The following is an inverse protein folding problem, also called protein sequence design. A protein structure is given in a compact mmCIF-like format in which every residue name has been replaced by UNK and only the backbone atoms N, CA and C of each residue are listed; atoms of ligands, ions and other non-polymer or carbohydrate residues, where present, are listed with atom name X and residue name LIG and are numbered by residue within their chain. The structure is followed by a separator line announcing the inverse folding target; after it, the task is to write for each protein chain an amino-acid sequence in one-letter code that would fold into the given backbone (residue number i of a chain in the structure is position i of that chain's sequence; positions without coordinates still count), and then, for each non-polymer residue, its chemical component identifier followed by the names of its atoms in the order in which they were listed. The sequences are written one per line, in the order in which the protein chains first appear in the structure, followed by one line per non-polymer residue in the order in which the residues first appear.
data_IF_721823292173
#
_entry.id   IF_721823292173
#
_cell.length_a   1.000
_cell.length_b   1.000
_cell.length_c   1.000
_cell.angle_alpha   90.00
_cell.angle_beta   90.00
_cell.angle_gamma   90.00
#
_symmetry.space_group_name_H-M   'P 1'
#
loop_
_entity.id
_entity.type
_entity.pdbx_description
1 polymer ?
#
# COMPACT_ATOMS: atom_id res chain seq x y z
N UNK A 1 19.73 21.70 -12.41
CA UNK A 1 19.33 20.37 -12.57
C UNK A 1 19.57 19.84 -10.66
N UNK A 2 18.56 19.10 -10.68
CA UNK A 2 19.17 18.23 -9.29
C UNK A 2 19.81 16.82 -8.99
N UNK A 3 20.45 16.96 -8.58
CA UNK A 3 21.24 15.55 -8.25
C UNK A 3 21.30 14.92 -7.33
N UNK A 4 21.83 13.34 -6.98
CA UNK A 4 21.96 12.67 -6.09
C UNK A 4 23.18 12.62 -5.96
N UNK A 5 23.90 12.42 -5.10
CA UNK A 5 25.20 13.24 -5.03
C UNK A 5 25.46 11.69 -4.17
N UNK A 6 25.09 11.26 -3.13
CA UNK A 6 25.97 10.19 -1.98
C UNK A 6 23.86 9.41 -2.20
N UNK A 7 24.09 7.71 -1.65
CA UNK A 7 23.20 7.15 -1.32
C UNK A 7 23.97 5.72 -0.69
N UNK A 8 22.95 5.43 0.49
CA UNK A 8 23.21 4.01 1.39
C UNK A 8 21.94 3.25 0.79
N UNK A 9 22.49 2.17 1.28
CA UNK A 9 21.60 0.86 0.85
C UNK A 9 20.62 0.44 2.16
N UNK A 10 19.68 -0.03 1.76
CA UNK A 10 18.63 -0.02 2.86
C UNK A 10 18.08 -1.39 3.28
N UNK A 11 17.91 -2.01 1.89
CA UNK A 11 17.48 -3.69 2.00
C UNK A 11 17.80 -4.15 0.36
N UNK A 12 17.24 -5.30 0.06
CA UNK A 12 17.32 -5.57 -1.39
C UNK A 12 15.83 -6.59 -1.57
N UNK A 13 15.49 -6.51 -2.60
CA UNK A 13 14.35 -7.46 -3.06
C UNK A 13 15.13 -8.20 -4.26
N UNK A 14 14.81 -9.48 -4.41
CA UNK A 14 15.13 -10.94 -5.31
C UNK A 14 16.54 -10.02 -5.40
N UNK A 15 17.41 -10.46 -5.03
CA UNK A 15 18.44 -9.55 -5.28
C UNK A 15 18.99 -7.88 -6.14
N UNK A 16 17.90 -7.43 -5.83
CA UNK A 16 18.12 -6.05 -6.43
C UNK A 16 18.20 -5.00 -5.46
N UNK A 17 19.16 -4.57 -4.89
CA UNK A 17 18.91 -3.20 -4.34
C UNK A 17 18.32 -2.28 -4.00
N UNK A 18 18.13 -1.31 -3.36
CA UNK A 18 17.28 -0.84 -2.91
C UNK A 18 17.60 0.74 -1.96
N UNK A 19 18.00 1.58 -2.29
CA UNK A 19 18.83 2.31 -1.67
C UNK A 19 18.20 3.61 -1.03
N UNK A 20 18.23 4.73 -0.05
CA UNK A 20 18.38 5.67 0.44
C UNK A 20 19.00 7.08 -0.09
N UNK A 21 18.15 8.78 -0.43
CA UNK A 21 19.14 9.22 -0.53
C UNK A 21 20.06 9.92 0.65
N UNK A 22 21.08 9.89 0.58
CA UNK A 22 21.85 10.68 1.57
C UNK A 22 22.58 12.13 1.90
N UNK A 23 22.70 12.25 0.11
CA UNK A 23 23.25 14.15 0.18
C UNK A 23 22.85 13.93 -1.56
N UNK A 24 21.63 15.06 -1.93
CA UNK A 24 21.39 15.86 -2.87
C UNK A 24 21.91 17.09 -3.25
N UNK A 25 22.35 17.49 -4.50
CA UNK A 25 22.95 19.18 -5.01
C UNK A 25 21.70 19.30 -6.08
N UNK A 26 21.75 20.80 -5.85
CA UNK A 26 21.05 21.34 -6.67
C UNK A 26 22.24 22.55 -7.59
N UNK A 27 22.34 22.29 -8.73
CA UNK A 27 23.28 22.78 -10.16
C UNK A 27 22.31 23.42 -10.72
N UNK A 28 23.15 25.05 -10.71
CA UNK A 28 22.30 25.86 -11.68
C UNK A 28 23.40 25.35 -12.73
N UNK A 29 22.39 25.45 -14.08
CA UNK A 29 22.88 25.47 -15.10
C UNK A 29 23.41 26.48 -15.85
N UNK A 30 24.41 27.29 -15.89
CA UNK A 30 24.71 28.20 -16.97
C UNK A 30 24.30 28.63 -18.24
N UNK A 31 23.35 29.69 -18.83
CA UNK A 31 22.98 29.74 -20.25
C UNK A 31 23.51 31.02 -20.38
N UNK A 32 24.44 31.34 -21.23
CA UNK A 32 25.61 32.29 -21.37
C UNK A 32 24.45 33.87 -21.87
N UNK A 33 23.13 33.25 -22.52
CA UNK A 33 21.88 34.35 -23.03
C UNK A 33 21.19 34.77 -21.68
N UNK A 34 20.46 34.21 -20.45
CA UNK A 34 20.42 34.73 -19.76
C UNK A 34 20.69 35.15 -18.67
N UNK A 35 21.60 36.21 -18.90
CA UNK A 35 22.71 36.70 -17.41
C UNK A 35 21.87 37.76 -17.18
N UNK A 36 21.86 37.68 -15.98
CA UNK A 36 21.84 38.30 -14.33
C UNK A 36 20.09 39.11 -14.10
N UNK A 37 19.40 38.88 -14.84
CA UNK A 37 18.17 39.47 -14.26
C UNK A 37 17.26 38.42 -14.25
N UNK A 38 16.89 37.66 -14.71
CA UNK A 38 16.12 36.49 -14.17
C UNK A 38 16.93 35.22 -12.88
N UNK A 39 17.84 35.12 -12.97
CA UNK A 39 18.32 33.83 -12.50
C UNK A 39 18.43 34.31 -10.98
N UNK A 40 18.31 35.59 -10.54
CA UNK A 40 18.53 36.45 -9.12
C UNK A 40 17.22 37.31 -8.84
N UNK A 41 15.91 36.82 -9.83
CA UNK A 41 14.56 37.37 -9.70
C UNK A 41 14.01 36.78 -8.29
N UNK A 42 13.12 37.82 -7.13
CA UNK A 42 12.94 37.92 -5.89
C UNK A 42 11.58 36.12 -6.39
N UNK A 43 11.26 35.78 -7.34
CA UNK A 43 10.08 34.54 -7.79
C UNK A 43 10.88 33.61 -7.63
N UNK A 44 12.09 33.38 -8.42
CA UNK A 44 12.84 31.95 -8.74
C UNK A 44 13.35 31.76 -7.29
N UNK A 45 14.31 32.68 -6.91
CA UNK A 45 14.36 32.98 -5.18
C UNK A 45 13.54 32.09 -4.26
N UNK A 46 12.45 32.46 -4.36
CA UNK A 46 11.36 31.91 -3.50
C UNK A 46 10.90 30.62 -4.28
N UNK A 47 11.06 30.32 -5.07
CA UNK A 47 10.33 28.81 -5.61
C UNK A 47 11.84 27.85 -5.69
N UNK A 48 13.08 28.38 -5.09
CA UNK A 48 14.38 27.55 -4.89
C UNK A 48 13.85 27.28 -3.61
N UNK A 49 14.05 28.19 -2.50
CA UNK A 49 13.50 28.08 -1.13
C UNK A 49 12.02 27.07 -0.72
N UNK A 50 11.30 26.78 -1.47
CA UNK A 50 10.12 26.07 -1.71
C UNK A 50 10.88 24.88 -1.97
N UNK A 51 11.41 25.04 -3.37
CA UNK A 51 11.77 23.26 -3.38
C UNK A 51 12.71 23.09 -2.60
N UNK A 52 13.18 23.83 -1.75
CA UNK A 52 14.52 23.54 -0.61
C UNK A 52 13.77 22.83 0.29
N UNK A 53 12.67 22.91 0.48
CA UNK A 53 11.63 22.53 1.90
C UNK A 53 11.49 21.19 1.82
N UNK A 54 11.46 20.54 0.53
CA UNK A 54 11.66 18.84 0.21
C UNK A 54 13.29 18.45 0.44
N UNK A 55 12.87 17.65 1.67
CA UNK A 55 14.75 17.22 2.20
C UNK A 55 14.52 16.17 1.31
N UNK A 56 15.02 15.82 0.38
CA UNK A 56 15.60 14.72 -0.61
C UNK A 56 16.41 13.38 0.33
N UNK A 57 16.98 13.59 1.38
CA UNK A 57 17.58 13.03 2.19
C UNK A 57 16.73 12.14 3.10
N UNK A 58 15.37 12.82 3.52
CA UNK A 58 14.12 12.44 4.37
C UNK A 58 13.42 11.51 3.61
N UNK A 59 13.27 9.87 4.04
CA UNK A 59 11.96 9.28 3.28
C UNK A 59 11.70 9.21 1.93
N UNK A 60 13.21 9.12 0.75
CA UNK A 60 12.88 9.12 -0.55
C UNK A 60 13.91 7.67 -0.51
N UNK A 61 13.67 6.69 -1.47
CA UNK A 61 13.93 5.53 -1.88
C UNK A 61 14.10 5.36 -3.48
N UNK A 62 14.86 4.67 -3.86
CA UNK A 62 14.84 4.38 -5.37
C UNK A 62 15.77 2.82 -5.26
N UNK A 63 15.61 2.56 -6.59
CA UNK A 63 16.64 1.16 -7.31
C UNK A 63 16.77 1.41 -8.21
N UNK A 64 18.02 0.93 -8.83
CA UNK A 64 18.34 1.19 -10.36
C UNK A 64 17.78 -0.11 -11.04
N UNK A 65 17.80 -1.37 -10.39
CA UNK A 65 17.40 -2.98 -11.33
C UNK A 65 16.11 -3.20 -10.42
N UNK A 66 15.19 -2.55 -9.80
CA UNK A 66 14.06 -2.79 -9.70
C UNK A 66 13.41 -1.94 -9.53
N UNK A 67 12.00 -2.05 -9.66
CA UNK A 67 10.68 -0.55 -9.63
C UNK A 67 10.03 -0.61 -8.66
N UNK A 68 10.77 -0.37 -7.53
CA UNK A 68 10.45 0.21 -6.41
C UNK A 68 9.03 0.72 -6.32
N UNK A 69 8.40 1.57 -7.27
CA UNK A 69 7.28 2.25 -7.25
C UNK A 69 5.70 1.63 -7.66
N UNK A 70 6.12 0.15 -8.33
CA UNK A 70 5.36 -0.95 -8.23
C UNK A 70 5.15 -1.85 -7.47
N UNK A 71 4.04 -2.78 -6.81
CA UNK A 71 4.15 -3.69 -6.04
C UNK A 71 4.46 -4.77 -6.69
N UNK A 72 5.31 -5.86 -6.20
CA UNK A 72 6.06 -6.90 -6.54
C UNK A 72 5.10 -7.98 -7.35
N UNK A 73 4.06 -8.38 -7.40
CA UNK A 73 2.99 -8.99 -8.38
C UNK A 73 2.99 -8.27 -9.83
N UNK A 74 2.58 -6.82 -9.63
CA UNK A 74 2.92 -6.23 -11.11
C UNK A 74 4.20 -6.37 -11.57
N UNK A 75 5.44 -5.95 -10.65
CA UNK A 75 6.97 -6.44 -11.38
C UNK A 75 7.02 -8.04 -11.51
N UNK A 76 6.95 -8.74 -11.16
CA UNK A 76 6.21 -10.28 -11.85
C UNK A 76 5.65 -10.86 -12.39
N UNK A 77 4.44 -9.89 -12.74
CA UNK A 77 3.25 -10.05 -13.79
C UNK A 77 3.24 -9.66 -15.27
N UNK A 78 3.67 -8.43 -14.96
CA UNK A 78 3.28 -6.95 -16.60
C UNK A 78 4.68 -6.65 -16.93
N UNK A 79 5.21 -7.13 -18.44
CA UNK A 79 6.22 -6.53 -18.79
C UNK A 79 5.45 -5.54 -19.71
N UNK A 80 4.97 -4.09 -18.91
CA UNK A 80 5.24 -3.18 -19.68
C UNK A 80 6.08 -2.02 -19.67
N UNK A 81 6.08 -1.81 -21.17
CA UNK A 81 7.81 -0.94 -21.33
C UNK A 81 7.99 0.21 -20.26
N UNK A 82 9.18 0.34 -20.25
CA UNK A 82 10.12 1.09 -19.18
C UNK A 82 9.56 2.54 -18.91
N UNK A 83 9.35 2.95 -20.20
CA UNK A 83 8.43 4.67 -20.00
C UNK A 83 7.37 4.60 -19.27
N UNK A 84 5.99 3.90 -19.56
CA UNK A 84 4.64 4.01 -19.38
C UNK A 84 4.71 3.95 -17.44
N UNK A 85 5.97 3.16 -17.25
CA UNK A 85 6.36 2.96 -15.62
C UNK A 85 6.26 3.93 -15.06
N UNK A 86 7.11 4.80 -15.39
CA UNK A 86 7.79 6.41 -15.11
C UNK A 86 6.77 7.15 -14.98
N UNK A 87 5.03 7.04 -15.27
CA UNK A 87 4.39 8.09 -15.14
C UNK A 87 3.75 7.65 -13.93
N UNK A 88 3.88 6.98 -13.33
CA UNK A 88 2.87 6.14 -12.56
C UNK A 88 2.79 7.35 -11.64
N UNK A 89 1.75 7.33 -10.38
CA UNK A 89 1.43 8.54 -9.08
C UNK A 89 2.55 8.02 -7.77
N UNK A 90 3.25 6.94 -8.22
CA UNK A 90 4.41 7.09 -6.77
C UNK A 90 5.87 7.32 -7.11
N UNK A 91 5.97 7.60 -8.37
CA UNK A 91 7.45 8.59 -9.19
C UNK A 91 7.00 10.15 -8.90
N UNK A 92 7.76 10.66 -7.85
CA UNK A 92 7.75 11.81 -6.88
C UNK A 92 8.00 12.94 -8.28
N UNK A 93 9.46 12.50 -8.46
CA UNK A 93 10.06 13.32 -9.70
C UNK A 93 9.86 12.91 -10.88
N UNK A 94 8.71 12.14 -10.81
CA UNK A 94 8.23 12.53 -12.98
C UNK A 94 8.38 13.67 -13.43
N UNK A 95 7.65 14.63 -12.47
CA UNK A 95 7.91 16.22 -13.49
C UNK A 95 9.40 16.14 -13.81
N UNK A 96 10.32 16.28 -12.83
CA UNK A 96 11.62 16.80 -12.76
C UNK A 96 12.47 16.19 -14.48
N UNK A 97 11.87 14.66 -14.19
CA UNK A 97 12.88 13.75 -15.19
C UNK A 97 12.02 13.72 -16.26
N UNK A 98 10.92 14.12 -16.82
CA UNK A 98 10.04 14.14 -17.93
C UNK A 98 10.92 14.52 -19.30
N UNK A 99 10.98 16.03 -19.06
CA UNK A 99 12.38 16.66 -20.09
C UNK A 99 13.29 15.85 -20.63
N UNK A 100 13.99 14.76 -19.73
CA UNK A 100 15.03 14.12 -20.61
C UNK A 100 14.66 12.48 -20.65
N UNK A 101 13.36 12.48 -20.35
CA UNK A 101 12.77 10.93 -20.76
C UNK A 101 12.42 11.27 -22.19
N UNK A 102 11.08 12.16 -22.35
CA UNK A 102 10.84 12.53 -23.53
C UNK A 102 11.91 13.53 -24.74
N UNK A 103 13.36 13.51 -24.56
CA UNK A 103 14.17 13.54 -25.61
C UNK A 103 15.27 12.57 -25.50
N UNK A 104 15.53 11.94 -24.50
CA UNK A 104 16.38 10.75 -24.66
C UNK A 104 15.14 9.24 -24.66
N UNK A 105 14.42 9.57 -24.59
CA UNK A 105 13.64 8.12 -24.94
C UNK A 105 14.19 7.18 -24.00
N UNK A 106 14.59 7.07 -23.15
CA UNK A 106 15.22 6.05 -22.49
C UNK A 106 15.39 6.73 -20.33
N UNK A 107 15.65 5.87 -19.87
CA UNK A 107 15.73 6.12 -18.25
C UNK A 107 16.94 5.82 -17.75
N UNK A 108 17.97 5.52 -18.68
CA UNK A 108 19.22 5.39 -18.13
C UNK A 108 20.09 6.47 -17.06
N UNK A 109 19.26 8.06 -17.40
CA UNK A 109 19.92 8.60 -17.08
C UNK A 109 19.01 9.49 -15.77
N UNK A 110 18.15 8.74 -15.25
CA UNK A 110 17.35 9.03 -14.48
C UNK A 110 16.55 7.67 -13.73
N UNK A 111 16.77 7.84 -12.26
CA UNK A 111 15.84 6.78 -11.43
C UNK A 111 14.66 7.92 -11.11
N UNK A 112 13.50 6.01 -10.89
CA UNK A 112 12.63 6.73 -10.29
C UNK A 112 12.51 6.89 -8.84
N UNK A 113 11.79 8.05 -8.55
CA UNK A 113 12.26 8.43 -6.95
C UNK A 113 10.49 7.95 -6.56
N UNK A 114 10.70 7.51 -4.96
CA UNK A 114 9.63 7.02 -4.54
C UNK A 114 9.64 7.59 -3.12
N UNK A 115 9.01 8.93 -2.65
CA UNK A 115 8.23 9.01 -1.38
C UNK A 115 7.40 7.97 -0.29
N UNK A 116 8.06 8.27 0.51
CA UNK A 116 7.11 7.56 2.08
C UNK A 116 7.71 6.32 3.10
N UNK A 117 7.69 5.21 3.02
CA UNK A 117 8.30 4.60 4.07
C UNK A 117 9.57 3.40 3.44
N UNK A 118 10.16 2.79 3.93
CA UNK A 118 11.08 1.44 3.56
C UNK A 118 11.60 0.98 4.55
N UNK A 119 11.18 -0.13 5.49
CA UNK A 119 12.31 -1.07 6.55
C UNK A 119 12.10 -2.41 6.16
N UNK A 120 13.19 -3.10 5.93
CA UNK A 120 13.50 -4.62 6.10
C UNK A 120 14.38 -5.35 6.85
N UNK A 121 14.11 -5.83 7.67
CA UNK A 121 14.30 -6.98 8.99
C UNK A 121 14.39 -8.41 8.26
N UNK A 122 15.75 -9.23 8.94
CA UNK A 122 15.54 -10.37 8.85
C UNK A 122 14.70 -10.90 10.67
N UNK A 123 13.61 -11.96 10.42
CA UNK A 123 13.15 -12.25 11.47
C UNK A 123 13.43 -13.93 11.51
N UNK A 124 13.16 -14.78 12.92
CA UNK A 124 13.39 -16.13 12.53
C UNK A 124 12.13 -16.46 13.57
N UNK A 125 11.81 -17.99 13.23
CA UNK A 125 10.57 -18.48 13.81
C UNK A 125 11.07 -19.83 13.48
N UNK A 126 10.74 -20.63 14.85
CA UNK A 126 11.43 -22.45 14.68
C UNK A 126 12.78 -22.21 14.27
N UNK A 127 13.68 -21.78 14.18
CA UNK A 127 15.24 -22.07 13.66
C UNK A 127 15.07 -21.42 12.25
N UNK A 128 14.39 -21.03 11.35
CA UNK A 128 13.72 -20.32 10.07
C UNK A 128 14.36 -19.25 9.56
N UNK A 129 15.03 -18.61 9.34
CA UNK A 129 14.94 -16.95 8.72
C UNK A 129 14.21 -16.59 7.84
N UNK A 130 13.78 -15.36 8.09
CA UNK A 130 13.10 -14.70 6.71
C UNK A 130 13.56 -13.45 6.56
N UNK A 131 13.15 -12.68 5.58
CA UNK A 131 13.33 -11.36 5.49
C UNK A 131 12.12 -11.04 5.19
N UNK A 132 11.49 -9.55 6.12
CA UNK A 132 10.29 -9.00 6.22
C UNK A 132 10.62 -7.68 5.72
N UNK A 133 10.28 -7.30 4.60
CA UNK A 133 10.04 -6.24 4.19
C UNK A 133 8.75 -5.30 4.14
N UNK A 134 8.84 -3.81 4.47
CA UNK A 134 7.58 -3.58 4.78
C UNK A 134 7.89 -1.45 3.39
N UNK A 135 6.96 -1.05 2.86
CA UNK A 135 7.37 -0.36 2.04
C UNK A 135 6.20 0.16 2.06
N UNK A 136 5.78 1.69 2.18
CA UNK A 136 4.82 2.80 2.06
C UNK A 136 5.44 3.25 1.19
N UNK A 137 4.36 3.46 0.02
CA UNK A 137 4.93 4.70 -1.64
C UNK A 137 3.23 5.65 -0.79
N UNK A 138 3.62 6.75 -0.95
CA UNK A 138 2.75 7.85 -1.14
C UNK A 138 3.06 8.32 -2.22
N UNK A 139 1.19 8.57 -2.90
CA UNK A 139 1.04 9.29 -4.27
C UNK A 139 1.94 10.27 -4.51
N UNK A 140 1.96 11.13 -5.51
CA UNK A 140 2.42 12.56 -5.88
C UNK A 140 1.17 13.46 -5.99
N UNK A 141 0.35 13.08 -6.45
CA UNK A 141 -1.02 13.38 -6.72
C UNK A 141 -1.67 13.91 -5.48
N UNK A 142 -2.40 15.20 -5.91
CA UNK A 142 -3.27 15.73 -4.72
C UNK A 142 -2.40 15.86 -3.38
N UNK A 143 -0.97 16.03 -3.24
CA UNK A 143 -0.44 16.35 -2.37
C UNK A 143 -0.38 17.73 -1.58
N UNK A 144 -0.12 17.36 -0.46
CA UNK A 144 -0.37 18.71 0.37
C UNK A 144 -0.25 18.50 2.00
N UNK A 145 0.18 19.29 2.57
CA UNK A 145 -0.38 19.02 4.37
C UNK A 145 -1.50 19.08 4.82
N UNK A 146 -1.68 18.29 6.01
CA UNK A 146 -3.11 18.05 6.33
C UNK A 146 -3.32 19.49 7.00
N UNK A 147 -5.05 19.38 6.44
CA UNK A 147 -5.96 20.57 6.39
C UNK A 147 -5.71 21.13 5.47
N UNK A 148 -4.62 21.30 4.34
CA UNK A 148 -4.62 22.43 3.17
C UNK A 148 -5.09 21.20 2.20
N UNK A 149 -4.85 19.76 2.09
CA UNK A 149 -5.21 19.22 1.46
C UNK A 149 -5.89 17.82 1.88
N UNK A 150 -7.37 17.81 1.42
CA UNK A 150 -8.29 16.82 1.96
C UNK A 150 -9.34 16.49 0.88
N UNK A 151 -9.86 14.91 1.17
CA UNK A 151 -11.14 14.60 0.15
C UNK A 151 -10.40 14.04 -1.11
N UNK A 152 -11.35 14.06 -1.80
CA UNK A 152 -10.78 14.03 -3.56
C UNK A 152 -10.48 15.24 -4.77
N UNK A 153 -10.21 15.32 -5.24
CA UNK A 153 -9.92 16.30 -6.34
C UNK A 153 -10.77 15.93 -7.82
N UNK A 154 -11.14 16.94 -8.85
CA UNK A 154 -12.19 16.38 -9.97
C UNK A 154 -11.39 14.76 -10.86
N UNK A 155 -10.21 14.94 -10.84
CA UNK A 155 -9.45 13.93 -11.56
C UNK A 155 -9.87 12.37 -10.44
N UNK A 156 -10.31 12.37 -9.66
CA UNK A 156 -10.41 11.49 -8.50
C UNK A 156 -9.21 10.98 -7.45
N UNK A 157 -8.47 11.96 -7.47
CA UNK A 157 -7.63 11.82 -7.18
C UNK A 157 -7.71 12.10 -5.09
N UNK A 158 -6.97 11.25 -4.50
CA UNK A 158 -7.54 11.49 -2.85
C UNK A 158 -6.18 11.97 -2.34
N UNK A 159 -6.65 12.80 -1.22
CA UNK A 159 -5.27 13.23 -0.32
C UNK A 159 -4.63 12.13 0.06
N UNK A 160 -3.59 12.04 0.46
CA UNK A 160 -2.56 11.20 1.03
C UNK A 160 -2.84 9.40 0.94
N UNK A 161 -3.10 9.26 0.09
CA UNK A 161 -3.11 8.22 -1.04
C UNK A 161 -1.86 7.50 -0.82
N UNK A 162 -1.68 6.61 -0.04
CA UNK A 162 -0.61 5.29 0.43
C UNK A 162 -1.03 3.96 0.41
N UNK A 163 -0.63 3.25 -0.68
CA UNK A 163 -0.49 1.97 -1.24
C UNK A 163 1.19 1.63 -0.11
N UNK A 164 0.68 0.19 1.01
CA UNK A 164 1.30 0.18 1.69
C UNK A 164 1.80 -1.50 1.35
N UNK A 165 2.59 -1.94 1.18
CA UNK A 165 3.24 -3.52 0.79
C UNK A 165 3.85 -4.47 1.64
N UNK A 166 3.66 -5.31 2.02
CA UNK A 166 4.20 -6.15 3.09
C UNK A 166 5.08 -7.36 2.05
N UNK A 167 6.35 -7.75 2.37
CA UNK A 167 7.01 -8.56 1.49
C UNK A 167 7.73 -9.54 2.23
N UNK A 168 7.69 -10.75 2.05
CA UNK A 168 8.49 -11.64 2.77
C UNK A 168 8.55 -12.86 2.00
N UNK A 169 10.11 -13.44 2.35
CA UNK A 169 11.05 -13.98 1.50
C UNK A 169 11.68 -14.56 2.30
N UNK A 170 12.35 -16.28 2.17
CA UNK A 170 13.37 -16.85 2.99
C UNK A 170 14.93 -16.25 1.87
N UNK A 171 15.55 -16.19 2.61
CA UNK A 171 17.04 -15.79 2.52
C UNK A 171 17.95 -17.48 2.30
N UNK A 172 17.39 -17.94 0.57
CA UNK A 172 17.54 -19.20 0.46
C UNK A 172 19.40 -19.12 0.10
N UNK A 173 20.18 -19.70 0.64
CA UNK A 173 21.63 -19.55 -0.70
C UNK A 173 21.64 -19.47 -1.65
N UNK A 174 22.57 -19.04 -2.15
CA UNK A 174 22.48 -19.23 -3.76
C UNK A 174 22.20 -20.91 -4.44
N UNK A 175 21.60 -20.96 -5.77
CA UNK A 175 21.21 -22.06 -6.55
C UNK A 175 19.71 -22.72 -5.84
N UNK A 176 19.37 -22.39 -4.74
CA UNK A 176 17.58 -22.76 -4.51
C UNK A 176 16.55 -21.37 -5.11
N UNK A 177 15.55 -22.03 -5.56
CA UNK A 177 14.14 -21.11 -5.79
C UNK A 177 14.13 -20.50 -4.52
N UNK A 178 13.91 -19.57 -4.42
CA UNK A 178 13.10 -18.56 -3.66
C UNK A 178 11.84 -18.56 -3.30
N UNK A 179 11.21 -18.73 -2.42
CA UNK A 179 9.60 -18.63 -2.04
C UNK A 179 9.69 -17.38 -1.66
N UNK A 180 8.52 -16.36 -2.42
CA UNK A 180 8.29 -15.11 -1.93
C UNK A 180 6.93 -15.05 -2.01
N UNK A 181 6.44 -14.02 -1.43
CA UNK A 181 4.55 -13.58 -1.05
C UNK A 181 4.79 -11.58 -1.11
N UNK A 182 3.97 -11.53 -1.48
CA UNK A 182 3.46 -10.04 -1.36
C UNK A 182 2.33 -9.94 -0.86
N UNK A 183 1.88 -8.90 0.13
CA UNK A 183 0.27 -8.86 0.06
C UNK A 183 0.60 -6.78 0.18
N UNK A 184 -0.60 -6.10 -0.59
CA UNK A 184 -0.35 -4.73 -0.86
C UNK A 184 -2.12 -4.48 -0.16
N UNK A 185 -1.66 -3.15 0.57
CA UNK A 185 -3.13 -2.24 1.24
C UNK A 185 -3.34 -1.20 0.82
N UNK A 186 -4.27 -0.44 0.72
CA UNK A 186 -4.41 1.14 0.80
C UNK A 186 -4.86 1.91 1.78
N UNK A 187 -4.68 3.34 1.53
CA UNK A 187 -5.35 3.84 2.89
C UNK A 187 -5.15 5.50 2.15
N UNK A 188 -6.26 6.26 1.76
CA UNK A 188 -6.04 7.57 1.51
C UNK A 188 -7.11 8.27 2.14
N UNK A 189 -7.59 9.61 1.75
CA UNK A 189 -8.88 10.21 2.70
C UNK A 189 -9.91 10.08 2.16
N UNK A 190 -10.66 10.30 3.03
CA UNK A 190 -12.47 9.63 2.50
C UNK A 190 -12.53 10.54 0.85
N UNK A 191 -12.98 9.94 -0.31
CA UNK A 191 -13.12 10.36 -1.21
C UNK A 191 -14.57 11.29 -1.63
N UNK A 192 -14.45 11.96 -0.73
CA UNK A 192 -15.47 13.41 -0.84
C UNK A 192 -15.07 14.64 -1.17
N UNK A 193 -15.66 15.60 -1.72
CA UNK A 193 -15.21 16.93 -1.69
C UNK A 193 -15.27 17.61 -0.06
N UNK A 194 -14.43 17.49 0.67
CA UNK A 194 -14.43 18.32 1.78
C UNK A 194 -13.07 18.87 2.60
N UNK A 195 -13.23 19.97 3.16
CA UNK A 195 -12.07 20.66 3.36
C UNK A 195 -12.35 20.79 5.24
N UNK A 196 -11.26 21.22 5.84
CA UNK A 196 -11.41 21.47 7.16
C UNK A 196 -10.35 22.86 7.65
N UNK A 197 -10.83 23.93 7.24
CA UNK A 197 -10.40 25.84 7.60
C UNK A 197 -9.52 25.25 9.08
N UNK A 198 -8.70 25.42 9.28
CA UNK A 198 -7.66 25.41 10.06
C UNK A 198 -7.55 27.32 10.45
N UNK A 199 -8.26 27.62 11.59
CA UNK A 199 -8.22 29.31 12.28
C UNK A 199 -7.07 29.01 13.99
N UNK A 200 -6.64 29.97 13.99
CA UNK A 200 -5.82 30.13 14.70
C UNK A 200 -6.45 29.85 16.63
N UNK A 201 -7.56 29.99 16.26
CA UNK A 201 -8.33 30.19 17.56
C UNK A 201 -9.37 28.33 17.52
N UNK A 202 -9.28 27.66 16.76
CA UNK A 202 -9.95 26.21 16.51
C UNK A 202 -8.92 25.52 16.96
N UNK A 203 -9.20 24.64 17.84
CA UNK A 203 -8.20 23.30 18.20
C UNK A 203 -8.66 22.14 17.23
N UNK A 204 -10.03 22.14 17.23
CA UNK A 204 -10.16 21.03 16.17
C UNK A 204 -11.46 21.89 15.72
N UNK A 205 -11.06 22.35 14.01
CA UNK A 205 -11.90 22.64 12.54
C UNK A 205 -12.99 21.68 12.30
N UNK A 206 -14.02 22.52 12.12
CA UNK A 206 -15.01 21.88 11.63
C UNK A 206 -15.20 21.09 9.98
N UNK A 207 -15.77 20.11 9.53
CA UNK A 207 -15.68 19.42 8.96
C UNK A 207 -16.72 20.45 7.53
N UNK A 208 -16.37 20.85 6.33
CA UNK A 208 -16.93 21.56 5.42
C UNK A 208 -17.07 20.87 4.21
N UNK A 209 -18.43 20.07 3.46
CA UNK A 209 -18.58 19.40 2.83
C UNK A 209 -19.09 20.28 1.80
N UNK A 210 -18.53 19.92 0.61
CA UNK A 210 -18.72 20.55 -0.86
C UNK A 210 -19.66 20.34 -1.73
N UNK A 211 -20.86 20.57 -1.54
CA UNK A 211 -21.58 19.73 -2.53
C UNK A 211 -21.19 20.00 -4.63
N UNK A 212 -20.05 19.83 -4.78
CA UNK A 212 -19.66 19.89 -6.03
C UNK A 212 -20.28 18.85 -6.97
N UNK A 213 -20.20 17.47 -6.60
CA UNK A 213 -20.45 16.62 -6.98
C UNK A 213 -22.13 16.05 -6.66
N UNK A 214 -22.74 16.20 -7.82
CA UNK A 214 -23.70 16.01 -7.30
C UNK A 214 -24.40 14.26 -7.59
N UNK A 215 -23.67 13.70 -8.65
CA UNK A 215 -23.56 12.27 -9.34
C UNK A 215 -22.38 11.39 -8.47
N UNK A 216 -21.63 12.02 -7.84
CA UNK A 216 -20.24 11.43 -7.04
C UNK A 216 -18.86 10.79 -8.22
N UNK A 217 -19.21 11.68 -9.09
CA UNK A 217 -18.11 11.69 -10.16
C UNK A 217 -17.05 11.26 -9.98
N UNK A 218 -16.44 12.13 -9.22
CA UNK A 218 -14.94 11.86 -8.69
C UNK A 218 -14.76 10.95 -7.65
N UNK A 219 -15.42 10.81 -6.96
CA UNK A 219 -15.47 9.32 -6.31
C UNK A 219 -15.51 8.15 -6.76
N UNK A 220 -16.56 7.99 -8.10
CA UNK A 220 -16.65 7.21 -9.11
C UNK A 220 -15.05 6.86 -9.97
N UNK A 221 -14.02 7.89 -10.63
CA UNK A 221 -13.22 7.85 -10.44
C UNK A 221 -12.13 6.87 -9.85
N UNK A 222 -12.44 7.76 -8.43
CA UNK A 222 -11.54 7.19 -7.35
C UNK A 222 -11.40 5.51 -7.27
N UNK A 223 -12.64 5.11 -7.39
CA UNK A 223 -12.80 3.46 -7.28
C UNK A 223 -12.41 2.58 -8.71
N UNK A 224 -12.67 3.20 -9.55
CA UNK A 224 -11.99 2.89 -10.50
C UNK A 224 -10.69 2.64 -10.92
N UNK A 225 -9.99 3.46 -10.58
CA UNK A 225 -8.72 3.99 -10.37
C UNK A 225 -7.70 2.83 -9.81
N UNK A 226 -8.91 2.16 -8.59
CA UNK A 226 -8.14 1.30 -7.42
C UNK A 226 -8.85 -0.40 -8.12
N UNK A 227 -9.95 -0.49 -8.34
CA UNK A 227 -10.26 -1.41 -9.47
C UNK A 227 -8.94 -1.42 -10.53
N UNK A 228 -8.27 -0.45 -11.14
CA UNK A 228 -7.41 -0.80 -12.18
C UNK A 228 -5.99 -1.19 -11.59
N UNK A 229 -5.91 -0.81 -10.13
CA UNK A 229 -4.75 -0.85 -9.59
C UNK A 229 -4.37 -2.25 -9.16
N UNK A 230 -5.82 -2.91 -8.17
CA UNK A 230 -6.08 -3.82 -7.36
C UNK A 230 -7.32 -5.10 -7.80
N UNK A 231 -7.70 -4.94 -9.14
CA UNK A 231 -8.99 -5.51 -9.26
C UNK A 231 -9.83 -5.53 -8.11
N UNK A 232 -10.99 -6.76 -8.31
CA UNK A 232 -12.06 -6.43 -7.37
C UNK A 232 -11.76 -7.93 -5.98
N UNK A 233 -12.29 -8.30 -5.00
CA UNK A 233 -13.42 -6.66 -4.55
C UNK A 233 -12.18 -5.55 -3.94
N UNK A 234 -12.76 -4.94 -4.10
CA UNK A 234 -12.88 -3.09 -3.14
C UNK A 234 -13.21 -3.14 -2.07
N UNK A 235 -12.52 -3.64 -0.93
CA UNK A 235 -13.52 -3.59 0.62
C UNK A 235 -12.48 -2.17 1.34
N UNK A 236 -13.37 -1.46 1.96
CA UNK A 236 -13.27 -0.20 2.16
C UNK A 236 -13.74 -0.21 3.85
N UNK A 237 -12.69 -0.25 4.73
CA UNK A 237 -12.80 -0.08 5.73
C UNK A 237 -12.60 1.43 6.96
N UNK A 238 -14.04 1.84 7.23
CA UNK A 238 -14.18 2.92 7.74
C UNK A 238 -13.98 3.51 9.27
N UNK A 239 -13.10 3.93 9.61
CA UNK A 239 -12.62 3.90 11.10
C UNK A 239 -13.39 5.05 11.62
N UNK A 240 -14.52 5.69 11.18
CA UNK A 240 -15.19 7.55 11.41
C UNK A 240 -15.33 6.71 12.89
N UNK A 241 -16.02 7.91 13.69
CA UNK A 241 -16.76 7.69 14.68
C UNK A 241 -17.97 8.19 14.61
N UNK A 242 -19.38 7.29 15.31
CA UNK A 242 -20.16 6.61 15.67
C UNK A 242 -20.88 7.87 16.36
N UNK A 243 -20.91 8.16 17.23
CA UNK A 243 -21.35 9.10 18.61
C UNK A 243 -20.19 10.17 19.00
N UNK A 244 -20.31 11.24 18.45
CA UNK A 244 -19.61 12.72 18.86
C UNK A 244 -20.32 13.51 19.50
N UNK A 245 -20.02 14.25 20.74
CA UNK A 245 -20.49 15.00 20.77
C UNK A 245 -20.82 16.71 20.17
N UNK A 246 -20.17 16.66 19.13
CA UNK A 246 -20.38 17.49 18.31
C UNK A 246 -20.16 16.81 16.81
N UNK A 247 -21.37 16.71 15.70
CA UNK A 247 -21.07 15.94 14.28
C UNK A 247 -20.23 16.53 13.68
N UNK A 248 -18.93 15.78 13.69
CA UNK A 248 -18.04 16.19 12.47
C UNK A 248 -17.76 14.80 11.63
N UNK A 249 -17.06 14.06 12.04
CA UNK A 249 -17.25 12.81 11.36
C UNK A 249 -18.52 12.45 10.93
N UNK A 250 -18.80 11.90 11.86
CA UNK A 250 -20.65 11.62 10.92
C UNK A 250 -21.27 12.05 10.10
N UNK A 251 -20.75 13.32 9.81
CA UNK A 251 -21.80 13.75 8.88
C UNK A 251 -20.77 13.23 7.22
N UNK A 252 -19.56 12.78 7.18
CA UNK A 252 -18.69 12.44 6.02
C UNK A 252 -19.02 11.12 5.80
N UNK A 253 -19.46 10.18 6.94
CA UNK A 253 -20.18 8.95 7.08
C UNK A 253 -21.07 8.75 6.32
N UNK A 254 -21.92 9.59 6.68
CA UNK A 254 -23.80 9.59 6.20
C UNK A 254 -23.46 10.02 4.47
N UNK A 255 -22.50 10.75 3.99
CA UNK A 255 -22.56 11.51 2.94
C UNK A 255 -21.82 10.43 2.19
N UNK A 256 -20.71 10.08 2.50
CA UNK A 256 -19.92 8.40 2.11
C UNK A 256 -20.80 7.53 1.68
N UNK A 257 -21.03 7.20 2.53
CA UNK A 257 -22.80 6.02 2.76
C UNK A 257 -23.37 6.01 1.11
N UNK A 258 -23.79 7.51 1.33
CA UNK A 258 -24.68 7.74 0.01
C UNK A 258 -23.98 7.59 -1.02
N UNK A 259 -22.79 7.85 -1.19
CA UNK A 259 -22.20 7.94 -2.51
C UNK A 259 -21.44 6.43 -2.85
N UNK A 260 -21.67 5.55 -2.28
CA UNK A 260 -20.98 4.23 -1.92
C UNK A 260 -22.28 3.66 -2.44
N UNK A 261 -23.30 4.01 -2.46
CA UNK A 261 -24.83 3.31 -2.38
C UNK A 261 -25.19 3.73 -4.13
N UNK A 262 -25.06 5.05 -4.16
CA UNK A 262 -25.25 5.52 -5.16
C UNK A 262 -24.29 5.03 -6.95
N UNK A 263 -22.78 4.31 -6.18
CA UNK A 263 -22.36 3.83 -7.18
C UNK A 263 -22.48 2.43 -7.43
N UNK A 264 -22.88 1.80 -6.37
CA UNK A 264 -23.05 0.33 -6.29
C UNK A 264 -24.56 -0.09 -7.18
N UNK A 265 -25.51 1.22 -7.18
CA UNK A 265 -26.54 0.88 -8.18
C UNK A 265 -25.85 0.12 -9.88
N UNK A 266 -24.86 0.99 -9.98
CA UNK A 266 -24.15 0.95 -11.10
C UNK A 266 -23.54 -0.46 -11.57
N UNK A 267 -23.10 -1.24 -10.29
CA UNK A 267 -22.51 -1.97 -10.40
C UNK A 267 -23.02 -3.14 -10.10
N UNK A 268 -22.52 -4.40 -11.27
CA UNK A 268 -22.52 -5.82 -10.76
C UNK A 268 -22.53 -5.96 -9.31
N UNK A 269 -23.08 -7.13 -8.69
CA UNK A 269 -23.03 -7.59 -7.50
C UNK A 269 -21.43 -8.29 -6.84
N UNK A 270 -20.92 -8.83 -7.95
CA UNK A 270 -19.04 -8.99 -7.70
C UNK A 270 -18.57 -7.71 -7.95
N UNK A 271 -18.37 -6.42 -8.75
CA UNK A 271 -17.75 -5.63 -8.48
C UNK A 271 -18.63 -4.47 -7.39
N UNK A 272 -19.49 -4.70 -6.78
CA UNK A 272 -20.10 -4.10 -5.50
C UNK A 272 -18.56 -3.32 -4.85
N UNK A 273 -18.84 -2.12 -4.55
CA UNK A 273 -17.51 -2.06 -3.34
C UNK A 273 -18.01 -2.20 -2.21
N UNK A 274 -17.22 -2.81 -1.12
CA UNK A 274 -17.45 -3.47 0.19
C UNK A 274 -17.60 -3.11 1.36
N UNK A 275 -18.42 -1.87 1.65
CA UNK A 275 -18.29 -0.84 2.93
C UNK A 275 -18.38 -1.22 3.99
N UNK A 276 -17.40 -1.57 4.83
CA UNK A 276 -17.27 -1.45 6.63
C UNK A 276 -16.97 -0.81 7.25
N UNK A 277 -18.01 -0.28 8.28
CA UNK A 277 -18.08 0.69 8.72
C UNK A 277 -17.93 0.29 9.97
N UNK A 278 -17.06 0.39 10.74
CA UNK A 278 -15.87 0.14 12.49
C UNK A 278 -16.03 1.56 13.22
N UNK A 279 -16.75 1.51 14.20
CA UNK A 279 -16.31 2.85 15.09
C UNK A 279 -15.57 2.18 16.43
N UNK A 280 -14.48 2.50 16.39
CA UNK A 280 -13.14 1.79 17.05
C UNK A 280 -13.31 2.28 18.57
N UNK A 281 -13.83 3.67 18.62
CA UNK A 281 -13.82 4.05 20.14
C UNK A 281 -15.04 3.73 20.95
N UNK A 282 -16.56 3.42 20.54
CA UNK A 282 -17.63 2.50 20.93
C UNK A 282 -17.07 1.65 21.52
N UNK A 283 -16.25 0.40 20.40
CA UNK A 283 -15.54 -0.98 20.79
C UNK A 283 -14.46 -0.77 22.15
N UNK A 284 -13.52 0.15 22.19
CA UNK A 284 -12.60 0.44 23.23
C UNK A 284 -13.45 1.28 24.62
N UNK A 285 -14.62 1.11 24.63
CA UNK A 285 -15.27 1.45 26.03
C UNK A 285 -15.90 0.35 26.66
N UNK A 286 -15.96 -1.42 25.64
CA UNK A 286 -16.95 -2.28 25.50
C UNK A 286 -16.08 -3.00 26.81
N UNK A 287 -16.15 -2.92 28.21
CA UNK A 287 -15.35 -4.04 28.78
C UNK A 287 -15.24 -5.28 28.06
N UNK A 288 -14.22 -5.71 27.79
CA UNK A 288 -13.97 -7.04 27.59
C UNK A 288 -13.16 -7.68 26.49
N UNK A 289 -13.88 -6.59 24.97
CA UNK A 289 -13.24 -6.88 23.69
C UNK A 289 -11.54 -6.26 23.76
N UNK A 290 -11.07 -7.09 22.78
CA UNK A 290 -10.08 -6.35 22.41
C UNK A 290 -10.21 -6.00 21.25
N UNK A 291 -10.07 -4.75 21.00
CA UNK A 291 -9.76 -4.03 19.76
C UNK A 291 -9.00 -4.70 18.65
N UNK A 292 -7.94 -5.48 18.52
CA UNK A 292 -7.34 -5.96 17.29
C UNK A 292 -7.61 -7.22 17.47
N UNK A 293 -8.61 -7.57 18.36
CA UNK A 293 -9.06 -9.32 17.93
C UNK A 293 -10.15 -9.14 17.29
N UNK A 294 -11.18 -8.33 17.34
CA UNK A 294 -11.56 -7.64 16.39
C UNK A 294 -11.66 -7.11 14.85
N UNK A 295 -10.68 -6.31 15.07
CA UNK A 295 -9.88 -5.75 13.42
C UNK A 295 -9.53 -6.81 12.83
N UNK A 296 -8.95 -7.69 13.42
CA UNK A 296 -8.32 -9.59 13.21
C UNK A 296 -9.13 -10.41 12.69
N UNK A 297 -10.64 -10.00 13.14
CA UNK A 297 -11.46 -11.02 11.99
C UNK A 297 -12.01 -10.20 10.90
N UNK A 298 -11.87 -8.90 10.75
CA UNK A 298 -12.42 -8.05 9.55
C UNK A 298 -11.24 -8.62 8.01
N UNK A 299 -10.02 -8.34 8.94
CA UNK A 299 -8.90 -8.45 8.54
C UNK A 299 -8.73 -10.02 8.12
N UNK A 300 -8.75 -11.07 8.31
CA UNK A 300 -8.92 -12.23 7.68
C UNK A 300 -9.80 -12.19 6.69
N UNK A 301 -11.49 -11.81 7.44
CA UNK A 301 -12.15 -11.60 5.87
C UNK A 301 -12.03 -10.84 4.23
N UNK A 302 -11.55 -9.94 4.76
CA UNK A 302 -11.07 -9.21 3.85
C UNK A 302 -9.79 -10.00 3.16
N UNK A 303 -8.79 -10.63 3.62
CA UNK A 303 -8.02 -11.50 3.43
C UNK A 303 -7.97 -12.63 2.15
N UNK A 304 -9.16 -12.91 2.97
CA UNK A 304 -9.42 -14.56 2.37
C UNK A 304 -10.05 -13.86 0.81
N UNK A 305 -11.30 -12.86 0.78
CA UNK A 305 -11.33 -12.30 -0.19
C UNK A 305 -10.65 -11.90 -1.60
N UNK A 306 -9.29 -11.14 -0.80
CA UNK A 306 -8.65 -10.13 -1.47
C UNK A 306 -7.39 -11.27 -2.38
N UNK A 307 -7.31 -12.27 -1.81
CA UNK A 307 -5.73 -13.04 -1.50
C UNK A 307 -4.68 -12.61 -0.92
N UNK A 308 -3.56 -12.86 -1.44
CA UNK A 308 -1.85 -12.07 -1.71
C UNK A 308 -1.73 -13.58 -2.76
N UNK A 309 -0.38 -12.35 -3.01
CA UNK A 309 0.97 -12.48 -4.00
C UNK A 309 1.97 -13.72 -3.07
N UNK A 310 1.70 -14.71 -4.00
CA UNK A 310 2.90 -16.06 -4.07
C UNK A 310 3.44 -16.63 -4.91
N UNK A 311 4.89 -16.66 -5.22
CA UNK A 311 5.68 -17.02 -6.35
C UNK A 311 6.92 -17.70 -5.74
N UNK A 312 7.39 -19.19 -6.66
CA UNK A 312 8.16 -19.32 -6.54
C UNK A 312 9.38 -18.76 -7.43
N UNK A 313 10.45 -18.04 -7.32
CA UNK A 313 11.65 -17.16 -7.91
C UNK A 313 13.12 -18.21 -7.97
N UNK A 314 13.31 -18.72 -9.26
CA UNK A 314 14.72 -19.32 -9.28
C UNK A 314 15.93 -18.59 -10.01
N UNK A 315 16.89 -18.69 -9.24
CA UNK A 315 18.43 -18.19 -8.70
C UNK A 315 19.01 -18.23 -10.16
N UNK A 316 18.48 -18.34 -11.68
CA UNK A 316 19.45 -18.11 -12.82
C UNK A 316 19.08 -17.05 -13.23
N UNK A 317 18.60 -15.97 -12.50
CA UNK A 317 18.70 -14.66 -13.26
C UNK A 317 19.55 -13.98 -12.31
N UNK A 318 20.93 -13.51 -12.79
CA UNK A 318 21.74 -12.05 -13.15
C UNK A 318 20.91 -10.91 -13.70
N UNK A 319 21.49 -9.57 -13.39
CA UNK A 319 20.96 -8.77 -13.27
C UNK A 319 20.76 -8.13 -14.80
N UNK A 320 21.36 -8.53 -15.85
CA UNK A 320 21.85 -8.69 -17.10
C UNK A 320 21.00 -9.12 -18.46
N UNK A 321 20.09 -9.97 -17.96
CA UNK A 321 19.21 -10.02 -18.69
C UNK A 321 17.56 -9.71 -18.64
N UNK A 322 17.25 -8.65 -19.68
CA UNK A 322 16.04 -7.67 -19.96
C UNK A 322 15.29 -9.02 -20.32
N UNK A 323 14.31 -9.26 -19.21
CA UNK A 323 13.16 -9.81 -19.00
C UNK A 323 12.68 -10.10 -20.19
N UNK A 324 12.63 -11.95 -20.52
CA UNK A 324 11.86 -12.40 -21.65
C UNK A 324 11.48 -13.57 -21.21
N UNK A 325 10.57 -13.69 -19.78
CA UNK A 325 10.02 -15.28 -19.34
C UNK A 325 9.21 -15.72 -20.18
N UNK A 326 8.89 -16.63 -20.24
CA UNK A 326 7.89 -17.00 -21.60
C UNK A 326 6.44 -16.58 -21.86
N UNK A 327 6.13 -15.99 -22.59
CA UNK A 327 4.95 -15.74 -23.11
C UNK A 327 4.07 -16.87 -23.09
N UNK A 328 3.03 -16.43 -21.79
CA UNK A 328 1.99 -17.41 -21.70
C UNK A 328 1.38 -17.44 -23.32
N UNK A 329 1.21 -18.02 -23.65
CA UNK A 329 0.30 -18.00 -24.83
C UNK A 329 -1.21 -17.65 -24.81
N UNK A 330 -1.38 -16.48 -25.36
CA UNK A 330 -2.84 -16.55 -25.18
C UNK A 330 -4.18 -17.81 -25.55
N UNK A 331 -4.50 -17.53 -24.63
CA UNK A 331 -5.64 -18.45 -24.83
C UNK A 331 -6.73 -17.72 -25.32
N UNK A 332 -7.11 -17.92 -26.77
CA UNK A 332 -7.73 -17.21 -27.77
C UNK A 332 -9.43 -16.73 -27.26
N UNK A 333 -9.84 -15.35 -27.36
CA UNK A 333 -11.05 -15.09 -26.84
C UNK A 333 -11.92 -16.43 -27.97
N UNK A 334 -12.35 -17.09 -27.07
CA UNK A 334 -13.26 -18.17 -28.33
C UNK A 334 -14.33 -18.63 -27.68
N UNK A 335 -15.51 -17.73 -27.17
CA UNK A 335 -16.78 -17.82 -27.30
C UNK A 335 -17.62 -19.41 -26.46
N UNK A 336 -18.02 -19.06 -25.06
CA UNK A 336 -18.31 -20.48 -24.61
C UNK A 336 -19.20 -19.50 -23.63
N UNK A 337 -20.72 -19.35 -24.39
CA UNK A 337 -21.97 -18.81 -23.18
C UNK A 337 -22.47 -19.99 -22.01
N UNK A 338 -22.95 -19.43 -21.11
CA UNK A 338 -23.13 -20.24 -19.61
C UNK A 338 -24.58 -20.96 -19.53
N UNK A 339 -24.40 -21.77 -19.66
CA UNK A 339 -25.03 -23.01 -19.81
C UNK A 339 -25.18 -24.38 -20.28
N UNK A 340 -25.12 -24.99 -19.14
CA UNK A 340 -25.69 -26.34 -18.83
C UNK A 340 -25.17 -27.06 -17.57
N UNK A 341 -25.75 -27.48 -16.34
CA UNK A 341 -25.79 -28.65 -15.78
C UNK A 341 -25.27 -28.01 -14.67
N UNK A 342 -25.95 -27.44 -13.62
CA UNK A 342 -26.49 -27.57 -12.69
C UNK A 342 -27.62 -28.48 -12.80
N UNK A 343 -27.10 -30.17 -12.42
CA UNK A 343 -28.31 -30.82 -11.45
C UNK A 343 -27.20 -32.16 -11.02
N UNK A 344 -27.29 -32.27 -9.77
CA UNK A 344 -28.30 -33.10 -9.04
C UNK A 344 -27.73 -33.14 -7.37
N UNK A 345 -27.94 -32.71 -6.75
CA UNK A 345 -28.36 -32.70 -5.21
C UNK A 345 -29.05 -34.14 -4.56
N UNK A 346 -28.45 -35.00 -4.30
CA UNK A 346 -29.49 -35.91 -3.20
C UNK A 346 -28.18 -36.90 -2.59
N UNK A 347 -27.97 -36.57 -0.96
CA UNK A 347 -28.63 -37.44 0.57
C UNK A 347 -27.49 -38.55 0.65
N UNK A 348 -27.72 -38.65 2.25
CA UNK A 348 -27.15 -39.85 2.25
C UNK A 348 -25.88 -40.51 3.36
N UNK A 349 -25.85 -39.64 4.05
CA UNK A 349 -24.74 -40.43 5.62
C UNK A 349 -24.05 -42.09 5.06
N UNK A 350 -23.10 -41.73 6.49
CA UNK A 350 -22.44 -42.71 7.17
C UNK A 350 -22.06 -44.07 6.84
N UNK A 351 -21.00 -44.39 6.82
CA UNK A 351 -20.55 -45.54 7.64
C UNK A 351 -18.86 -45.77 7.12
N UNK A 352 -18.49 -46.24 8.35
CA UNK A 352 -16.70 -46.69 8.49
C UNK A 352 -16.10 -47.78 8.03
N UNK A 353 -14.99 -48.29 8.18
CA UNK A 353 -14.01 -48.81 7.93
C UNK A 353 -13.80 -50.11 7.38
N UNK A 354 -12.75 -50.39 6.90
CA UNK A 354 -11.77 -51.36 6.33
C UNK A 354 -10.25 -51.61 5.41
N UNK A 355 -9.71 -52.51 6.17
CA UNK A 355 -8.30 -52.52 5.72
C UNK A 355 -7.14 -53.20 4.79
N UNK A 356 -6.52 -52.74 4.36
CA UNK A 356 -5.44 -53.77 3.65
C UNK A 356 -5.80 -53.89 1.85
N UNK A 357 -4.82 -54.08 0.92
CA UNK A 357 -3.08 -54.44 1.06
C UNK A 357 -2.67 -53.96 -0.24
N UNK A 358 -1.29 -52.74 -0.35
CA UNK A 358 -0.72 -53.55 -0.86
C UNK A 358 -0.69 -53.22 -2.82
N UNK A 359 -0.08 -52.49 -3.28
CA UNK A 359 0.94 -52.25 -4.36
C UNK A 359 2.03 -51.40 -4.41
N UNK A 360 3.09 -51.94 -4.45
CA UNK A 360 4.46 -51.42 -4.55
C UNK A 360 4.78 -50.43 -5.81
N UNK A 361 4.27 -49.14 -6.04
CA UNK A 361 5.21 -48.44 -6.86
C UNK A 361 5.77 -47.50 -6.52
N UNK A 362 7.51 -47.73 -6.98
CA UNK A 362 8.44 -46.34 -7.39
C UNK A 362 8.17 -45.09 -7.31
N UNK A 363 8.93 -44.43 -5.90
CA UNK A 363 9.02 -43.45 -5.48
C UNK A 363 9.38 -42.77 -6.84
N UNK A 364 9.05 -41.83 -7.56
CA UNK A 364 8.85 -40.49 -8.65
C UNK A 364 8.63 -39.36 -7.64
N UNK A 365 9.43 -38.81 -7.26
CA UNK A 365 9.66 -37.58 -5.91
C UNK A 365 8.64 -36.53 -6.90
N UNK A 366 7.57 -36.09 -6.98
CA UNK A 366 6.60 -34.92 -7.88
C UNK A 366 6.61 -34.15 -6.94
N UNK A 367 8.45 -33.32 -6.52
CA UNK A 367 7.62 -32.27 -6.03
C UNK A 367 6.72 -31.27 -6.74
N UNK A 368 5.77 -31.90 -6.15
CA UNK A 368 4.21 -30.56 -5.63
C UNK A 368 4.59 -29.25 -6.46
N UNK A 369 5.14 -28.58 -6.84
CA UNK A 369 5.29 -26.98 -6.70
C UNK A 369 3.87 -26.03 -6.48
N UNK A 370 3.62 -25.71 -5.90
CA UNK A 370 2.83 -25.05 -5.35
C UNK A 370 2.50 -24.04 -6.41
N UNK A 371 1.35 -23.67 -7.21
CA UNK A 371 0.83 -22.87 -8.46
C UNK A 371 0.94 -21.50 -7.60
N UNK A 372 1.84 -20.29 -8.41
CA UNK A 372 1.53 -19.23 -8.07
C UNK A 372 -0.03 -18.56 -7.63
N UNK A 373 0.11 -18.16 -6.53
CA UNK A 373 -1.17 -16.86 -6.04
C UNK A 373 -0.85 -15.70 -6.45
N UNK A 374 -2.35 -14.89 -6.82
CA UNK A 374 -2.35 -13.43 -7.07
C UNK A 374 -3.06 -12.78 -6.00
N UNK A 375 -3.28 -11.77 -5.57
CA UNK A 375 -4.07 -10.70 -4.98
C UNK A 375 -4.98 -9.99 -6.10
N UNK A 376 -6.28 -10.65 -5.81
CA UNK A 376 -6.99 -9.56 -6.91
C UNK A 376 -8.00 -8.72 -6.12
N UNK A 377 -7.89 -8.50 -5.19
CA UNK A 377 -8.27 -7.33 -4.52
C UNK A 377 -7.88 -6.49 -3.79
N UNK A 378 -8.16 -5.53 -2.93
CA UNK A 378 -7.61 -4.58 -2.09
C UNK A 378 -8.37 -4.04 -0.49
N UNK A 379 -8.07 -4.26 0.76
CA UNK A 379 -8.19 -3.57 1.74
C UNK A 379 -7.89 -2.01 1.48
N UNK A 380 -9.16 -1.17 1.87
CA UNK A 380 -8.79 0.46 1.66
C UNK A 380 -9.31 0.98 3.38
N UNK A 381 -8.18 1.55 3.78
CA UNK A 381 -8.34 2.57 5.27
C UNK A 381 -8.67 3.81 4.59
N UNK A 382 -10.11 4.20 4.84
CA UNK A 382 -10.15 5.84 5.10
C UNK A 382 -9.70 6.44 6.07
N UNK A 383 -8.82 7.42 6.14
CA UNK A 383 -7.96 8.60 6.44
C UNK A 383 -8.54 10.01 6.70
N UNK A 384 -9.13 10.28 8.19
CA UNK A 384 -9.93 11.43 8.47
C UNK A 384 -8.69 12.18 8.86
N UNK A 385 -8.34 11.75 10.58
CA UNK A 385 -7.40 12.37 11.17
C UNK A 385 -5.85 11.86 11.81
N UNK A 386 -6.94 10.99 12.33
CA UNK A 386 -5.24 10.42 13.38
C UNK A 386 -5.00 9.19 12.63
N UNK A 387 -3.69 9.18 12.11
CA UNK A 387 -3.19 7.98 11.46
C UNK A 387 -3.09 6.96 12.41
N UNK A 388 -2.97 7.45 14.02
CA UNK A 388 -3.32 6.40 14.92
C UNK A 388 -3.89 4.95 14.23
N UNK A 389 -5.33 5.52 14.15
CA UNK A 389 -6.40 4.48 14.21
C UNK A 389 -6.57 3.71 12.93
N UNK A 390 -6.29 4.40 11.97
CA UNK A 390 -5.52 3.52 10.33
C UNK A 390 -4.38 2.83 10.60
N UNK A 391 -3.36 3.22 10.70
CA UNK A 391 -2.05 2.43 11.42
C UNK A 391 -2.33 0.95 12.20
N UNK A 392 -3.66 1.15 13.53
CA UNK A 392 -3.50 -0.21 14.02
C UNK A 392 -4.83 -0.65 13.19
N UNK A 393 -5.71 -0.53 12.25
CA UNK A 393 -5.64 -1.36 11.37
C UNK A 393 -5.37 -2.01 10.27
N UNK A 394 -4.08 -1.60 9.83
CA UNK A 394 -3.03 -1.57 8.64
C UNK A 394 -2.35 -2.64 9.02
N UNK A 395 -2.00 -2.23 10.75
CA UNK A 395 -1.18 -3.70 11.11
C UNK A 395 -1.99 -5.11 11.58
N UNK A 396 -3.66 -4.39 12.04
CA UNK A 396 -4.03 -5.94 12.23
C UNK A 396 -4.40 -6.57 10.77
N UNK A 397 -3.97 -6.07 9.57
CA UNK A 397 -4.48 -6.75 8.84
C UNK A 397 -3.17 -7.50 8.12
N UNK A 398 -1.90 -6.17 8.40
CA UNK A 398 -0.76 -6.67 8.60
C UNK A 398 -0.23 -8.06 9.09
N UNK A 399 -1.10 -8.49 10.26
CA UNK A 399 -0.54 -9.16 11.42
C UNK A 399 -1.31 -10.81 10.62
N UNK A 400 -2.20 -10.77 10.06
CA UNK A 400 -3.01 -11.44 9.73
C UNK A 400 -2.61 -11.86 8.45
N UNK A 401 -2.01 -11.10 7.78
CA UNK A 401 -1.44 -11.60 6.53
C UNK A 401 -0.17 -12.18 6.62
N UNK A 402 0.28 -11.76 7.37
CA UNK A 402 2.04 -12.54 7.77
C UNK A 402 1.86 -13.49 8.47
N UNK A 403 1.08 -14.28 9.00
CA UNK A 403 0.42 -15.66 9.40
C UNK A 403 0.05 -16.28 8.34
N UNK A 404 -0.84 -15.76 7.58
CA UNK A 404 -0.46 -17.10 5.96
C UNK A 404 0.32 -16.80 5.27
N UNK A 405 1.24 -15.50 5.06
CA UNK A 405 2.33 -15.58 3.96
C UNK A 405 3.70 -16.75 4.72
N UNK A 406 3.53 -16.63 6.41
CA UNK A 406 4.60 -17.80 6.74
C UNK A 406 4.29 -19.11 6.46
N UNK A 407 2.68 -19.62 7.29
CA UNK A 407 2.10 -20.70 6.26
C UNK A 407 2.40 -21.27 5.11
N UNK A 408 2.28 -20.06 3.88
CA UNK A 408 2.10 -20.58 2.59
C UNK A 408 3.67 -21.00 2.01
N UNK A 409 4.69 -19.99 2.70
CA UNK A 409 5.92 -20.34 3.00
C UNK A 409 6.75 -21.98 2.98
N UNK A 410 5.72 -22.65 4.36
CA UNK A 410 5.92 -23.70 5.18
C UNK A 410 6.76 -22.94 6.33
N UNK A 411 7.05 -22.18 6.73
CA UNK A 411 7.81 -21.50 8.08
C UNK A 411 6.97 -21.79 9.17
N UNK A 412 5.60 -21.76 9.28
CA UNK A 412 4.48 -21.72 10.70
C UNK A 412 3.58 -22.78 9.93
N UNK A 413 3.09 -24.12 10.61
CA UNK A 413 1.77 -24.84 10.31
C UNK A 413 0.76 -24.29 10.16
N UNK A 414 0.36 -23.26 11.20
CA UNK A 414 -0.34 -22.70 10.68
C UNK A 414 -0.65 -20.77 10.72
N UNK A 415 -1.88 -20.51 10.17
CA UNK A 415 -2.22 -19.36 9.40
C UNK A 415 -2.39 -18.10 10.10
N UNK A 416 -2.14 -18.44 11.59
CA UNK A 416 -2.64 -17.34 12.71
C UNK A 416 -0.94 -17.39 13.61
N UNK A 417 -1.03 -15.92 13.72
CA UNK A 417 -0.33 -15.35 15.00
C UNK A 417 -0.77 -14.46 16.29
N UNK A 418 -0.45 -15.16 17.49
CA UNK A 418 -1.18 -14.57 18.40
C UNK A 418 -0.89 -13.15 18.84
N UNK A 419 -1.53 -12.40 19.45
CA UNK A 419 -1.11 -11.16 19.66
C UNK A 419 0.14 -11.04 21.00
N UNK A 420 0.34 -12.06 21.62
CA UNK A 420 1.67 -12.20 22.43
C UNK A 420 2.69 -12.95 22.09
N UNK A 421 2.67 -13.24 20.56
CA UNK A 421 3.78 -13.56 19.90
C UNK A 421 4.41 -12.51 19.27
N UNK A 422 6.39 -12.87 19.88
CA UNK A 422 7.09 -12.04 19.21
C UNK A 422 6.92 -11.40 18.08
N UNK A 423 6.53 -11.97 17.38
CA UNK A 423 6.71 -11.35 15.95
C UNK A 423 5.38 -10.14 15.51
N UNK A 424 4.28 -10.51 16.57
CA UNK A 424 3.33 -9.67 16.71
C UNK A 424 4.04 -7.61 16.94
N UNK A 425 4.87 -8.10 17.83
CA UNK A 425 5.49 -6.39 18.42
C UNK A 425 6.66 -6.45 17.41
N UNK A 426 7.45 -7.41 16.98
CA UNK A 426 8.10 -6.78 15.81
C UNK A 426 7.59 -6.20 14.65
N UNK A 427 6.33 -6.74 14.38
CA UNK A 427 5.70 -6.36 13.00
C UNK A 427 4.76 -4.90 13.30
N UNK A 428 4.38 -4.83 14.86
CA UNK A 428 3.98 -3.34 15.28
C UNK A 428 5.29 -2.40 15.65
N UNK A 429 6.40 -2.34 15.66
CA UNK A 429 7.17 -1.77 15.41
C UNK A 429 7.59 -1.33 14.13
N UNK A 430 7.52 -2.02 13.45
CA UNK A 430 7.57 -1.63 11.58
C UNK A 430 6.08 -0.91 11.35
N UNK A 431 5.13 -1.20 11.51
CA UNK A 431 4.01 -0.74 11.46
C UNK A 431 3.76 0.92 11.97
N UNK A 432 4.44 0.88 13.55
CA UNK A 432 4.55 2.27 14.19
C UNK A 432 5.50 3.51 13.40
N UNK A 433 6.35 2.59 12.99
CA UNK A 433 7.62 3.57 12.38
C UNK A 433 7.44 3.87 10.96
N UNK A 434 6.13 3.47 10.47
CA UNK A 434 5.73 3.79 9.11
C UNK A 434 4.61 4.77 9.20
N UNK A 435 3.67 4.40 10.57
CA UNK A 435 3.27 5.50 10.86
C UNK A 435 3.54 7.14 11.22
N UNK A 436 4.51 6.88 12.48
CA UNK A 436 5.50 8.02 12.63
C UNK A 436 5.78 8.93 11.05
N UNK A 437 6.42 8.25 10.53
CA UNK A 437 6.94 8.61 9.41
C UNK A 437 6.21 9.11 8.20
N UNK A 438 4.98 8.24 8.35
CA UNK A 438 3.95 9.08 7.14
C UNK A 438 3.03 10.49 8.10
N UNK A 439 2.97 10.55 9.42
CA UNK A 439 2.26 11.23 10.06
C UNK A 439 3.47 12.94 9.54
N UNK A 440 4.74 12.24 9.72
CA UNK A 440 5.14 13.72 9.38
C UNK A 440 5.39 14.36 8.39
N UNK A 441 5.24 13.41 7.08
CA UNK A 441 5.53 13.70 5.66
C UNK A 441 3.57 14.67 5.51
N UNK A 442 2.54 14.02 6.01
CA UNK A 442 1.20 14.67 5.76
C UNK A 442 0.99 15.79 6.76
N UNK A 443 1.70 15.85 8.36
CA UNK A 443 1.55 17.04 9.00
C UNK A 443 2.62 18.52 8.57
N UNK A 444 3.40 18.25 7.90
CA UNK A 444 4.69 19.21 7.85
C UNK A 444 5.46 18.95 9.44
N UNK A 445 6.49 19.78 8.97
CA UNK A 445 7.72 20.12 10.19
C UNK A 445 6.70 20.96 11.70
N UNK A 446 6.54 22.13 10.93
CA UNK A 446 5.54 22.76 11.98
C UNK A 446 4.23 22.53 12.63
N UNK A 447 3.42 21.32 11.96
CA UNK A 447 2.48 20.69 12.96
C UNK A 447 2.93 20.28 13.73
N UNK A 448 4.24 18.91 13.78
CA UNK A 448 5.33 18.31 14.88
C UNK A 448 4.90 19.29 16.12
N UNK A 449 5.39 20.40 16.09
CA UNK A 449 5.87 21.68 17.18
C UNK A 449 4.86 21.61 17.84
N UNK A 450 3.41 21.64 17.09
CA UNK A 450 1.97 21.83 17.65
C UNK A 450 1.55 20.59 18.00
N UNK A 451 1.66 19.46 17.90
CA UNK A 451 1.68 18.08 18.54
C UNK A 451 1.84 17.75 19.86
N UNK A 452 3.72 17.84 19.88
CA UNK A 452 4.17 17.61 20.89
C UNK A 452 4.06 18.55 22.03
N UNK A 453 3.33 19.64 22.06
CA UNK A 453 2.87 20.13 23.05
C UNK A 453 1.44 19.46 23.21
N UNK A 454 0.94 18.84 22.75
CA UNK A 454 -0.49 17.57 23.23
C UNK A 454 -0.34 16.58 23.80
N UNK A 455 0.69 15.92 23.48
CA UNK A 455 1.27 14.73 23.48
C UNK A 455 1.85 14.28 24.60
N UNK A 456 2.54 15.90 25.87
CA UNK A 456 3.47 16.04 26.90
C UNK A 456 1.97 15.27 27.75
N UNK A 457 0.33 15.71 27.21
CA UNK A 457 -0.44 15.25 28.39
C UNK A 457 -0.90 14.08 28.21
N UNK A 458 -0.68 13.35 27.53
CA UNK A 458 -1.39 11.61 27.83
C UNK A 458 -0.67 10.53 27.45
N UNK A 459 0.12 9.87 27.93
CA UNK A 459 0.73 8.60 27.41
C UNK A 459 -0.21 7.82 28.17
N UNK A 460 -0.73 7.26 27.50
CA UNK A 460 -1.61 6.49 27.80
C UNK A 460 -0.22 5.01 27.79
N UNK A 461 0.20 5.07 29.10
CA UNK A 461 0.64 3.48 29.17
C UNK A 461 -0.39 2.78 29.19
N UNK A 462 -0.02 1.99 28.20
CA UNK A 462 -0.96 0.38 28.19
C UNK A 462 0.11 -0.47 29.02
N UNK A 463 -0.46 -1.53 30.14
CA UNK A 463 -0.07 -2.17 30.94
C UNK A 463 0.56 -3.77 30.15
#
# INVERSE_FOLDING_TARGET
MLLITKRRQIGAICGHNVYAVTKSEMIPLPNSTVNSSAAESKNENRYKKLLCTVDLTKDFFFSYSYHVMRSLQKNMCNNEPGQVLYETMFVWNEFLTRGIRNHLQNTIWTVALVYGFFKQSTLSVSGREFKLTLIARRSRHYAGTRYLKRGVNEKGRVANDVETEQIVFEDVPDGLSTQITSIVQNRGSIPLFWSQETSRLNLKPDIILSKKDQNYEATRLHFENLVRRYGNPIIILNLIKTQEKKPRESILRQEFANAIDFINKDLSEENRLRFLHWDLHKHSRSKGTNVLLLLGKVATYALTLTGFFYCRVTSSLRPDECMSWPSFENIDDGDMSPDKYCNNLNEDAYRSEGNHSGDNNFANGNHCVKPPTFQRGVLRTNCIDCLDRTNVAQYAYGLAALGHQLHALGIKDTPKIDLNDPLADELMGFYERMGDTLAHQYGGSAAHNKVILDATCNHMQFP
#
